data_IF_741816692548
#
_entry.id   IF_741816692548
#
_cell.length_a   1.000
_cell.length_b   1.000
_cell.length_c   1.000
_cell.angle_alpha   90.00
_cell.angle_beta   90.00
_cell.angle_gamma   90.00
#
_symmetry.space_group_name_H-M   'P 1'
#
loop_
_entity.id
_entity.type
_entity.pdbx_description
1 polymer ?
#
# COMPACT_ATOMS: atom_id res chain seq x y z
N UNK A 1 -20.02 28.38 15.96
CA UNK A 1 -19.05 27.16 16.70
C UNK A 1 -19.47 26.04 16.66
N UNK A 2 -20.22 25.47 16.31
CA UNK A 2 -20.74 23.81 15.66
C UNK A 2 -19.99 23.86 14.77
N UNK A 3 -19.67 24.06 13.38
CA UNK A 3 -19.34 24.65 12.07
C UNK A 3 -17.94 24.31 12.18
N UNK A 4 -16.92 25.42 13.10
CA UNK A 4 -15.91 25.31 13.47
C UNK A 4 -15.32 23.38 13.84
N UNK A 5 -15.87 23.47 14.92
CA UNK A 5 -15.96 22.10 15.63
C UNK A 5 -15.80 20.79 14.34
N UNK A 6 -16.70 21.21 13.84
CA UNK A 6 -17.00 19.99 12.35
C UNK A 6 -15.93 19.83 11.61
N UNK A 7 -15.13 21.19 11.23
CA UNK A 7 -14.26 21.54 10.31
C UNK A 7 -13.16 20.91 11.13
N UNK A 8 -12.44 21.44 12.33
CA UNK A 8 -11.26 20.93 13.38
C UNK A 8 -11.56 19.35 13.38
N UNK A 9 -12.58 18.67 13.11
CA UNK A 9 -13.24 17.11 14.11
C UNK A 9 -12.37 16.32 12.50
N UNK A 10 -13.20 17.07 11.14
CA UNK A 10 -12.78 16.24 9.41
C UNK A 10 -11.62 16.70 9.49
N UNK A 11 -10.79 17.72 9.59
CA UNK A 11 -9.47 17.65 9.37
C UNK A 11 -8.56 16.89 10.13
N UNK A 12 -8.35 16.35 11.55
CA UNK A 12 -7.88 15.94 12.17
C UNK A 12 -8.31 14.49 11.47
N UNK A 13 -9.57 14.13 11.70
CA UNK A 13 -9.80 12.68 11.05
C UNK A 13 -8.91 12.48 9.76
N UNK A 14 -9.15 13.59 8.77
CA UNK A 14 -8.19 13.26 7.64
C UNK A 14 -6.65 12.93 7.57
N UNK A 15 -6.31 13.97 8.40
CA UNK A 15 -5.02 14.01 8.68
C UNK A 15 -4.49 12.65 9.17
N UNK A 16 -5.54 12.25 10.47
CA UNK A 16 -4.95 11.39 11.42
C UNK A 16 -4.73 10.20 10.16
N UNK A 17 -5.75 9.58 9.46
CA UNK A 17 -6.02 8.80 8.41
C UNK A 17 -4.67 8.91 7.37
N UNK A 18 -4.80 10.20 6.70
CA UNK A 18 -3.28 10.44 6.05
C UNK A 18 -1.80 9.40 6.87
N UNK A 19 -1.80 10.02 8.19
CA UNK A 19 -0.86 9.26 8.73
C UNK A 19 -0.49 7.58 8.94
N UNK A 20 -2.26 6.81 9.46
CA UNK A 20 -1.96 5.51 9.22
C UNK A 20 -1.58 5.00 7.64
N UNK A 21 -2.35 5.82 6.58
CA UNK A 21 -2.10 5.18 5.48
C UNK A 21 -0.05 5.09 5.63
N UNK A 22 0.49 6.11 5.34
CA UNK A 22 1.97 6.52 5.69
C UNK A 22 2.77 4.83 5.93
N UNK A 23 2.10 4.81 8.03
CA UNK A 23 2.75 4.06 8.69
C UNK A 23 2.47 2.89 7.69
N UNK A 24 1.36 2.15 7.58
CA UNK A 24 0.95 1.33 6.73
C UNK A 24 1.80 1.11 5.28
N UNK A 25 1.75 1.68 4.71
CA UNK A 25 2.95 1.85 3.58
C UNK A 25 4.80 1.53 3.93
N UNK A 26 4.84 2.39 4.86
CA UNK A 26 6.22 2.14 5.12
C UNK A 26 6.47 0.95 6.18
N UNK A 27 5.15 0.53 6.90
CA UNK A 27 5.71 -1.35 7.20
C UNK A 27 5.71 -2.70 5.87
N UNK A 28 4.85 -2.08 5.05
CA UNK A 28 4.70 -2.92 3.89
C UNK A 28 5.89 -2.62 3.01
N UNK A 29 6.83 -1.82 2.44
CA UNK A 29 8.19 -1.39 2.25
C UNK A 29 9.60 -1.32 2.71
N UNK A 30 9.29 -1.42 3.82
CA UNK A 30 10.68 -1.21 4.93
C UNK A 30 11.20 -2.67 5.50
N UNK A 31 10.43 -3.97 4.89
CA UNK A 31 10.62 -5.29 4.97
C UNK A 31 11.53 -5.41 3.68
N UNK A 32 10.99 -5.03 2.44
CA UNK A 32 11.76 -5.26 0.98
C UNK A 32 13.48 -5.38 0.96
N UNK A 33 14.01 -6.17 0.72
CA UNK A 33 14.99 -5.97 0.46
C UNK A 33 15.75 -6.50 -0.94
N UNK A 34 16.91 -5.93 -2.23
CA UNK A 34 17.24 -6.52 -2.98
C UNK A 34 17.11 -8.06 -3.14
N UNK A 35 17.75 -8.64 -2.29
CA UNK A 35 17.76 -10.46 -2.10
C UNK A 35 16.15 -11.05 -2.14
N UNK A 36 14.99 -10.15 -1.95
CA UNK A 36 13.54 -10.45 -1.97
C UNK A 36 12.92 -10.59 -3.57
N UNK A 37 13.75 -9.72 -4.37
CA UNK A 37 13.21 -9.64 -5.98
C UNK A 37 14.70 -11.02 -6.52
N UNK A 38 15.79 -11.37 -5.97
CA UNK A 38 16.38 -11.70 -6.74
C UNK A 38 16.08 -13.58 -6.41
N UNK A 39 15.09 -14.14 -5.57
CA UNK A 39 14.74 -15.09 -5.09
C UNK A 39 14.11 -16.10 -6.10
N UNK A 40 14.75 -17.43 -6.64
CA UNK A 40 14.30 -18.30 -7.93
C UNK A 40 12.65 -18.71 -7.61
N UNK A 41 12.27 -18.78 -8.50
CA UNK A 41 10.93 -19.26 -8.28
C UNK A 41 10.78 -20.68 -8.42
N UNK A 42 9.98 -21.40 -7.62
CA UNK A 42 9.84 -23.26 -7.91
C UNK A 42 9.08 -23.25 -8.68
N UNK A 43 9.45 -24.36 -9.84
CA UNK A 43 8.89 -24.88 -10.79
C UNK A 43 9.05 -26.40 -10.59
N UNK A 44 7.26 -26.65 -10.50
CA UNK A 44 7.58 -28.11 -10.47
C UNK A 44 7.04 -29.22 -11.99
N UNK A 45 8.27 -29.78 -12.15
CA UNK A 45 8.34 -30.47 -13.66
C UNK A 45 7.53 -31.80 -13.78
N UNK A 46 6.26 -31.98 -14.37
CA UNK A 46 5.86 -33.72 -14.22
C UNK A 46 6.62 -34.15 -15.28
N UNK A 47 7.30 -35.61 -14.93
CA UNK A 47 7.73 -36.07 -15.45
C UNK A 47 7.14 -37.54 -15.31
N UNK A 48 8.12 -38.60 -16.48
CA UNK A 48 7.33 -40.16 -16.15
C UNK A 48 7.33 -40.89 -15.31
N UNK A 49 8.40 -40.37 -14.49
CA UNK A 49 9.29 -41.11 -13.09
C UNK A 49 8.76 -40.37 -11.68
N UNK A 50 7.95 -39.17 -12.15
CA UNK A 50 7.68 -38.24 -10.71
C UNK A 50 7.61 -37.08 -10.86
N UNK A 51 7.82 -36.00 -9.86
CA UNK A 51 7.91 -34.36 -9.94
C UNK A 51 9.23 -34.05 -9.63
N UNK A 52 9.30 -33.50 -10.56
CA UNK A 52 11.13 -32.69 -10.48
C UNK A 52 10.81 -31.28 -10.24
N UNK A 53 11.52 -31.02 -8.69
CA UNK A 53 11.64 -29.20 -8.69
C UNK A 53 12.42 -28.66 -9.47
N UNK A 54 12.59 -27.66 -9.86
CA UNK A 54 13.58 -26.79 -10.46
C UNK A 54 13.40 -25.58 -9.98
N UNK A 55 14.44 -24.45 -10.52
CA UNK A 55 14.39 -23.75 -9.97
C UNK A 55 14.59 -22.22 -11.11
N UNK A 56 13.64 -21.70 -11.03
CA UNK A 56 13.52 -20.45 -12.47
C UNK A 56 14.27 -19.50 -11.89
N UNK A 57 15.27 -19.04 -12.12
CA UNK A 57 16.07 -17.78 -11.59
C UNK A 57 15.06 -16.22 -11.89
N UNK A 58 15.22 -15.38 -11.20
CA UNK A 58 14.68 -14.40 -12.28
C UNK A 58 12.79 -14.05 -12.00
N UNK A 59 12.81 -15.31 -11.74
CA UNK A 59 11.08 -15.28 -11.79
C UNK A 59 10.14 -15.27 -10.25
N UNK A 60 10.68 -15.16 -9.56
CA UNK A 60 10.25 -15.22 -7.79
C UNK A 60 10.18 -13.59 -7.59
N UNK A 61 10.64 -13.17 -8.14
CA UNK A 61 10.14 -11.10 -8.04
C UNK A 61 9.07 -10.95 -8.47
N UNK A 62 8.51 -11.59 -9.58
CA UNK A 62 7.48 -11.42 -10.51
C UNK A 62 5.95 -10.91 -9.20
N UNK A 63 5.41 -11.73 -8.96
CA UNK A 63 4.62 -12.21 -7.87
C UNK A 63 4.71 -10.76 -6.35
N UNK A 64 5.82 -10.68 -6.24
CA UNK A 64 6.64 -9.48 -4.72
C UNK A 64 6.50 -8.07 -6.23
N UNK A 65 6.93 -7.95 -7.35
CA UNK A 65 6.36 -6.56 -7.51
C UNK A 65 5.31 -6.52 -7.98
N UNK A 66 4.05 -7.23 -8.57
CA UNK A 66 2.77 -7.30 -8.66
C UNK A 66 2.06 -6.77 -7.33
N UNK A 67 2.58 -7.14 -6.27
CA UNK A 67 2.36 -6.75 -5.02
C UNK A 67 2.45 -5.09 -4.86
N UNK A 68 3.40 -5.45 -4.88
CA UNK A 68 4.20 -3.87 -4.69
C UNK A 68 3.43 -2.77 -5.76
N UNK A 69 2.99 -3.12 -7.04
CA UNK A 69 2.02 -2.49 -7.69
C UNK A 69 0.93 -2.15 -7.48
N UNK A 70 0.18 -3.05 -6.87
CA UNK A 70 -1.45 -3.55 -6.13
C UNK A 70 -1.66 -2.80 -5.11
N UNK A 71 -0.39 -2.65 -4.12
CA UNK A 71 0.06 -1.66 -2.75
C UNK A 71 -0.02 -0.75 -3.03
N UNK A 72 0.51 -0.10 -3.78
CA UNK A 72 0.69 1.11 -4.46
C UNK A 72 0.09 1.82 -5.32
N UNK A 73 -1.11 1.46 -5.17
CA UNK A 73 -2.39 2.12 -5.97
C UNK A 73 -3.63 2.11 -5.09
N UNK A 74 -4.07 0.70 -4.08
CA UNK A 74 -4.51 0.34 -2.54
C UNK A 74 -4.16 1.98 -2.31
N UNK A 75 -2.41 2.23 -1.34
CA UNK A 75 -2.45 3.68 -0.80
C UNK A 75 -3.13 4.74 -1.60
N UNK A 76 -2.44 4.28 -2.84
CA UNK A 76 -2.50 6.01 -3.65
C UNK A 76 -4.23 6.42 -3.53
N UNK A 77 -5.27 5.51 -3.59
CA UNK A 77 -6.50 5.51 -3.62
C UNK A 77 -6.94 6.23 -1.52
N UNK A 78 -6.40 5.48 -0.69
CA UNK A 78 -6.56 5.74 0.51
C UNK A 78 -6.10 7.19 0.59
N UNK A 79 -4.93 7.46 0.35
CA UNK A 79 -4.11 8.71 0.37
C UNK A 79 -5.05 10.18 -0.14
N UNK A 80 -5.82 9.66 -1.61
CA UNK A 80 -6.93 10.28 -2.20
C UNK A 80 -7.89 10.72 -1.54
N UNK A 81 -8.70 9.57 -1.08
CA UNK A 81 -9.64 9.66 0.10
C UNK A 81 -9.66 10.66 1.20
N UNK A 82 -8.51 9.85 1.96
CA UNK A 82 -8.12 10.89 3.45
C UNK A 82 -7.76 12.28 3.23
N UNK A 83 -7.39 12.56 1.83
CA UNK A 83 -7.25 14.14 1.91
C UNK A 83 -8.53 14.40 1.40
N UNK A 84 -9.28 13.98 0.82
CA UNK A 84 -10.36 14.97 0.23
C UNK A 84 -11.34 14.76 1.59
N UNK A 85 -10.90 14.18 3.06
CA UNK A 85 -11.88 14.18 4.08
C UNK A 85 -11.39 15.48 4.81
N UNK A 86 -9.93 15.63 4.67
CA UNK A 86 -9.01 16.65 5.33
C UNK A 86 -9.60 18.00 4.54
N UNK A 87 -9.39 18.21 3.43
CA UNK A 87 -9.98 19.38 2.43
C UNK A 87 -11.14 19.65 2.81
N UNK A 88 -12.48 19.12 3.11
CA UNK A 88 -13.61 19.18 3.44
C UNK A 88 -13.77 20.06 4.79
N UNK A 89 -12.57 19.40 5.51
CA UNK A 89 -12.66 20.11 7.22
C UNK A 89 -11.66 22.04 6.93
N UNK A 90 -10.49 21.52 6.19
CA UNK A 90 -10.18 22.55 5.61
C UNK A 90 -11.28 23.90 5.18
N UNK A 91 -12.02 23.87 4.56
CA UNK A 91 -12.81 24.26 3.52
C UNK A 91 -14.03 24.88 4.69
N UNK A 92 -14.38 23.81 5.37
CA UNK A 92 -15.62 24.16 6.43
C UNK A 92 -14.96 25.22 7.62
N UNK A 93 -13.77 25.17 7.90
CA UNK A 93 -13.03 25.61 8.66
C UNK A 93 -13.00 27.60 7.83
N UNK A 94 -12.21 27.86 6.56
CA UNK A 94 -12.10 28.69 6.36
C UNK A 94 -13.50 29.60 5.80
N UNK A 95 -14.70 29.01 5.55
CA UNK A 95 -15.66 29.79 5.51
C UNK A 95 -16.23 30.27 6.63
N UNK A 96 -15.98 30.41 8.17
CA UNK A 96 -16.36 30.72 9.22
C UNK A 96 -15.66 31.89 9.92
#
# INVERSE_FOLDING_TARGET
>A
MKARLAGGVLLALGVGLLLLVFYQAFLAYSSLTAADFEKPAPLTIPTPVGELQAELPGLGAVPKILKVFADSIYFGVMIAAASKIAGKGVDLLRKL
#
